data_IF_879395186470
#
_entry.id   IF_879395186470
#
_cell.length_a   1.000
_cell.length_b   1.000
_cell.length_c   1.000
_cell.angle_alpha   90.00
_cell.angle_beta   90.00
_cell.angle_gamma   90.00
#
_symmetry.space_group_name_H-M   'P 1'
#
loop_
_entity.id
_entity.type
_entity.pdbx_description
1 polymer ?
#
# COMPACT_ATOMS: atom_id res chain seq x y z
N UNK A 1 7.81 -21.95 5.99
CA UNK A 1 6.16 -22.10 5.90
C UNK A 1 5.37 -21.20 5.91
N UNK A 2 6.01 -19.68 6.41
CA UNK A 2 5.34 -18.53 6.98
C UNK A 2 5.32 -17.65 5.44
N UNK A 3 5.93 -17.87 4.90
CA UNK A 3 5.38 -16.76 3.39
C UNK A 3 4.29 -17.34 2.66
N UNK A 4 3.71 -18.71 2.70
CA UNK A 4 2.59 -19.01 1.89
C UNK A 4 1.42 -18.05 3.00
N UNK A 5 1.21 -17.98 4.10
CA UNK A 5 0.00 -17.87 4.82
C UNK A 5 -0.02 -16.25 4.65
N UNK A 6 1.09 -16.02 4.81
CA UNK A 6 1.00 -14.09 3.99
C UNK A 6 0.67 -13.75 2.69
N UNK A 7 0.62 -14.55 1.58
CA UNK A 7 0.37 -14.28 0.02
C UNK A 7 -1.22 -14.90 0.24
N UNK A 8 -1.69 -15.82 0.56
CA UNK A 8 -3.07 -16.40 1.00
C UNK A 8 -3.90 -14.97 1.76
N UNK A 9 -3.65 -14.08 2.46
CA UNK A 9 -4.08 -13.50 3.85
C UNK A 9 -4.10 -12.38 2.34
N UNK A 10 -3.09 -11.89 1.32
CA UNK A 10 -3.40 -11.07 -0.08
C UNK A 10 -4.61 -11.85 -1.04
N UNK A 11 -5.11 -12.65 -0.75
CA UNK A 11 -6.18 -13.49 -2.08
C UNK A 11 -6.95 -13.30 -1.37
N UNK A 12 -7.53 -13.17 0.16
CA UNK A 12 -8.44 -12.87 0.68
C UNK A 12 -8.71 -11.56 0.68
N UNK A 13 -8.43 -10.22 0.12
CA UNK A 13 -8.40 -8.94 0.15
C UNK A 13 -7.27 -8.01 1.51
N UNK A 14 -6.46 -8.77 2.49
CA UNK A 14 -6.26 -8.79 3.51
C UNK A 14 -4.72 -8.11 3.29
N UNK A 15 -4.51 -6.80 3.38
CA UNK A 15 -2.99 -6.53 2.51
C UNK A 15 -2.39 -5.32 3.71
N UNK A 16 -1.21 -5.82 3.86
CA UNK A 16 -0.28 -4.89 4.58
C UNK A 16 0.38 -4.09 3.59
N UNK A 17 -0.30 -2.91 3.87
CA UNK A 17 0.16 -1.60 2.68
C UNK A 17 1.70 -0.59 3.56
N UNK A 18 2.70 -0.56 2.91
CA UNK A 18 3.74 0.36 3.70
C UNK A 18 3.41 1.53 2.58
N UNK A 19 3.62 2.87 3.17
CA UNK A 19 4.12 4.02 2.29
C UNK A 19 5.57 3.69 1.47
N UNK A 20 5.72 3.63 0.83
CA UNK A 20 6.39 3.86 -0.67
C UNK A 20 7.39 4.77 -1.08
N UNK A 21 6.15 5.93 -1.17
CA UNK A 21 6.16 7.79 -1.68
C UNK A 21 5.22 8.28 -1.48
N UNK A 22 5.40 9.17 -0.78
CA UNK A 22 4.21 10.85 -0.65
C UNK A 22 4.82 11.83 -1.18
N UNK A 23 3.95 11.85 -2.55
CA UNK A 23 4.11 13.34 -2.97
C UNK A 23 3.73 14.57 -2.18
N UNK A 24 4.11 14.97 -1.81
CA UNK A 24 3.67 16.49 -1.26
C UNK A 24 3.41 17.47 -1.98
N UNK A 25 1.99 17.77 -2.56
CA UNK A 25 1.95 18.81 -3.83
C UNK A 25 1.89 20.04 -2.45
N UNK A 26 2.12 21.49 -3.41
CA UNK A 26 1.51 22.56 -3.13
C UNK A 26 -0.09 22.69 -3.06
N UNK A 27 -0.66 22.41 -2.48
CA UNK A 27 -2.17 22.88 -2.16
C UNK A 27 -2.96 22.13 -1.39
N UNK A 28 -4.17 22.74 -0.31
CA UNK A 28 -4.76 21.82 0.17
C UNK A 28 -5.03 20.69 -0.26
N UNK A 29 -5.03 19.51 0.85
CA UNK A 29 -5.50 18.09 -0.05
C UNK A 29 -4.61 17.74 -1.24
N UNK A 30 -3.32 18.05 -1.20
CA UNK A 30 -2.93 17.81 -2.55
C UNK A 30 -1.31 16.83 -2.38
N UNK A 31 -1.80 15.88 -0.68
CA UNK A 31 -0.85 14.99 -0.43
C UNK A 31 -1.61 13.80 -1.04
N UNK A 32 -0.83 13.06 -1.92
CA UNK A 32 -0.49 11.54 -2.81
C UNK A 32 0.20 10.93 -1.94
N UNK A 33 -0.08 9.73 -1.35
CA UNK A 33 0.18 8.60 -0.53
C UNK A 33 0.61 7.16 -1.82
N UNK A 34 1.63 7.01 -2.12
CA UNK A 34 1.42 5.78 -3.04
C UNK A 34 2.25 4.85 -1.47
N UNK A 35 0.98 3.92 -1.30
CA UNK A 35 1.45 2.71 -0.91
C UNK A 35 1.18 1.20 -1.26
N UNK A 36 2.12 0.21 -1.09
CA UNK A 36 2.32 -0.77 -1.76
C UNK A 36 2.34 -2.12 -0.31
N UNK A 37 1.70 -2.86 -0.90
CA UNK A 37 1.07 -4.15 -0.21
C UNK A 37 3.10 -5.30 0.24
N UNK A 38 3.93 -5.44 1.00
CA UNK A 38 4.66 -5.67 1.41
C UNK A 38 4.86 -6.89 0.98
N UNK A 39 3.74 -7.84 0.63
CA UNK A 39 3.51 -9.13 0.68
C UNK A 39 3.30 -9.69 -1.05
N UNK A 40 2.58 -8.81 -1.49
CA UNK A 40 2.10 -9.19 -3.18
C UNK A 40 2.54 -8.23 -3.62
N UNK A 41 3.14 -6.92 -3.85
CA UNK A 41 3.27 -6.04 -4.65
C UNK A 41 2.17 -4.86 -4.75
N UNK A 42 1.16 -5.01 -4.77
CA UNK A 42 -0.27 -4.91 -4.67
C UNK A 42 0.04 -3.48 -3.97
N UNK A 43 -0.33 -2.27 -5.52
CA UNK A 43 0.52 -0.88 -5.40
C UNK A 43 -0.97 0.04 -4.73
N UNK A 44 -1.78 0.93 -4.34
CA UNK A 44 -2.73 1.95 -4.22
C UNK A 44 -1.94 3.56 -3.92
N UNK A 45 -3.07 4.10 -4.28
CA UNK A 45 -2.80 5.35 -4.11
C UNK A 45 -3.70 6.11 -3.25
N UNK A 46 -3.31 6.90 -2.30
CA UNK A 46 -4.23 7.21 -1.22
C UNK A 46 -4.14 8.92 -1.24
N UNK A 47 -4.78 9.99 -1.45
CA UNK A 47 -5.31 11.02 -1.38
C UNK A 47 -5.85 11.12 0.02
N UNK A 48 -4.69 12.66 0.97
CA UNK A 48 -5.55 12.76 1.91
C UNK A 48 -6.00 14.25 1.58
#
# INVERSE_FOLDING_TARGET
MRALIGRLLCLIGIHDYQVIDTTFGFGPNSSVSRVECRRCGRMNIRQA
#
